data_IF_517159126272
#
_entry.id   IF_517159126272
#
_cell.length_a   1.000
_cell.length_b   1.000
_cell.length_c   1.000
_cell.angle_alpha   90.00
_cell.angle_beta   90.00
_cell.angle_gamma   90.00
#
_symmetry.space_group_name_H-M   'P 1'
#
loop_
_entity.id
_entity.type
_entity.pdbx_description
1 polymer ?
#
# COMPACT_ATOMS: atom_id res chain seq x y z
N UNK A 1 10.07 0.58 4.33
CA UNK A 1 10.97 -0.40 3.32
C UNK A 1 10.90 1.32 2.33
N UNK A 2 12.07 1.59 1.55
CA UNK A 2 12.50 2.38 0.82
C UNK A 2 11.83 1.51 -0.61
N UNK A 3 10.91 2.39 -0.81
CA UNK A 3 9.74 1.77 -2.19
C UNK A 3 10.16 2.80 -3.68
N UNK A 4 11.84 3.31 -3.75
CA UNK A 4 12.39 3.40 -5.19
C UNK A 4 12.21 2.23 -6.07
N UNK A 5 11.62 2.56 -7.12
CA UNK A 5 12.07 1.74 -8.60
C UNK A 5 13.18 1.21 -8.63
N UNK A 6 13.31 -0.47 -9.20
CA UNK A 6 15.06 -0.88 -9.66
C UNK A 6 15.67 0.22 -10.69
N UNK A 7 16.68 -0.36 -11.39
CA UNK A 7 17.15 0.31 -12.29
C UNK A 7 16.67 -0.41 -13.51
N UNK A 8 16.28 -1.21 -13.76
CA UNK A 8 15.54 -1.79 -15.12
C UNK A 8 14.19 -1.07 -14.78
N UNK A 9 13.56 -1.00 -13.79
CA UNK A 9 12.19 -0.57 -14.24
C UNK A 9 12.47 0.65 -14.07
N UNK A 10 13.32 1.51 -14.74
CA UNK A 10 12.84 3.12 -14.80
C UNK A 10 13.31 3.78 -16.61
N UNK A 11 11.93 4.11 -16.69
CA UNK A 11 12.18 4.76 -18.03
C UNK A 11 13.25 5.54 -18.42
N UNK A 12 13.78 6.14 -19.85
CA UNK A 12 15.00 6.54 -20.14
C UNK A 12 14.69 8.18 -19.94
N UNK A 13 15.53 8.83 -20.00
CA UNK A 13 15.36 10.27 -19.23
C UNK A 13 14.28 11.10 -20.33
N UNK A 14 14.80 10.78 -21.51
CA UNK A 14 13.66 11.07 -22.39
C UNK A 14 12.30 11.25 -22.54
N UNK A 15 11.79 9.92 -21.95
CA UNK A 15 10.77 9.27 -22.27
C UNK A 15 10.06 9.52 -20.47
N UNK A 16 10.66 10.30 -19.63
CA UNK A 16 10.29 10.76 -18.46
C UNK A 16 9.97 12.41 -18.49
N UNK A 17 11.23 12.80 -19.30
CA UNK A 17 10.70 14.78 -19.87
C UNK A 17 10.06 14.99 -20.77
N UNK A 18 9.48 13.90 -21.64
CA UNK A 18 8.63 13.94 -22.79
C UNK A 18 7.13 13.59 -21.95
N UNK A 19 7.10 13.01 -20.80
CA UNK A 19 5.75 12.96 -20.29
C UNK A 19 5.65 13.74 -19.28
N UNK A 20 6.52 14.67 -18.68
CA UNK A 20 6.28 15.59 -18.01
C UNK A 20 5.93 16.58 -18.88
N UNK A 21 4.93 17.42 -18.72
CA UNK A 21 4.77 18.34 -19.20
C UNK A 21 4.87 20.05 -18.65
N UNK A 22 6.02 20.20 -19.43
CA UNK A 22 6.82 21.77 -18.56
C UNK A 22 7.97 21.86 -19.40
N UNK A 23 8.32 23.20 -19.50
CA UNK A 23 9.46 23.93 -20.17
C UNK A 23 10.90 23.37 -18.95
N UNK A 24 11.90 23.35 -19.70
CA UNK A 24 13.50 22.89 -19.10
C UNK A 24 13.71 23.89 -17.63
N UNK A 25 13.00 24.86 -17.71
CA UNK A 25 13.69 25.56 -16.96
C UNK A 25 13.01 25.32 -15.98
N UNK A 26 11.54 25.46 -16.15
CA UNK A 26 10.86 24.94 -15.08
C UNK A 26 10.69 23.88 -13.99
N UNK A 27 11.31 22.39 -15.05
CA UNK A 27 11.47 21.60 -14.27
C UNK A 27 12.94 21.28 -13.62
N UNK A 28 13.66 22.11 -14.32
CA UNK A 28 15.31 22.35 -13.69
C UNK A 28 15.10 23.40 -12.22
N UNK A 29 13.89 24.03 -11.91
CA UNK A 29 13.83 24.81 -10.92
C UNK A 29 13.24 24.15 -9.62
N UNK A 30 12.01 22.86 -10.32
CA UNK A 30 11.88 21.94 -9.47
C UNK A 30 12.49 20.95 -9.14
N UNK A 31 13.76 20.56 -9.62
CA UNK A 31 14.82 19.28 -9.26
C UNK A 31 15.69 20.37 -8.27
N UNK A 32 15.62 21.48 -8.33
CA UNK A 32 17.11 22.16 -7.54
C UNK A 32 18.08 22.43 -8.49
N UNK A 33 18.28 21.78 -9.45
CA UNK A 33 19.36 22.24 -10.46
C UNK A 33 19.72 23.58 -11.68
N UNK A 34 20.44 23.88 -12.00
CA UNK A 34 20.63 24.54 -13.32
C UNK A 34 19.46 23.94 -14.20
N UNK A 35 19.15 25.11 -15.25
CA UNK A 35 18.82 24.41 -16.71
C UNK A 35 19.81 23.93 -17.93
N UNK A 36 21.05 24.75 -17.50
CA UNK A 36 22.09 24.21 -18.14
C UNK A 36 23.01 22.69 -18.06
N UNK A 37 22.32 22.12 -17.00
CA UNK A 37 22.87 21.41 -16.20
C UNK A 37 21.65 20.16 -16.49
N UNK A 38 20.58 20.25 -16.85
CA UNK A 38 19.33 19.40 -17.42
C UNK A 38 19.22 19.53 -19.14
N UNK A 39 19.60 20.60 -19.43
CA UNK A 39 19.85 20.13 -21.22
C UNK A 39 21.26 19.45 -21.30
N UNK A 40 22.08 19.26 -20.49
CA UNK A 40 23.47 18.61 -20.44
C UNK A 40 22.93 17.00 -20.56
N UNK A 41 22.14 16.95 -19.34
CA UNK A 41 21.59 15.88 -19.39
C UNK A 41 20.23 14.90 -20.85
N UNK A 42 20.03 15.91 -20.66
CA UNK A 42 19.09 15.49 -21.79
C UNK A 42 19.50 15.14 -23.41
N UNK A 43 20.77 16.38 -22.94
CA UNK A 43 21.90 15.19 -24.63
C UNK A 43 22.66 14.43 -24.61
N UNK A 44 23.50 13.92 -23.10
CA UNK A 44 23.49 12.69 -23.09
C UNK A 44 22.85 11.57 -22.90
N UNK A 45 21.24 12.00 -22.61
CA UNK A 45 20.12 10.87 -22.66
C UNK A 45 20.29 10.32 -20.98
N UNK A 46 21.18 10.83 -20.39
CA UNK A 46 21.47 10.37 -18.92
C UNK A 46 21.62 11.33 -17.86
N UNK A 47 20.83 11.19 -16.65
CA UNK A 47 20.76 11.66 -15.76
C UNK A 47 21.38 10.89 -14.44
N UNK A 48 22.01 12.07 -13.76
CA UNK A 48 22.38 11.25 -11.64
C UNK A 48 20.83 10.32 -11.28
N UNK A 49 21.26 9.32 -10.36
CA UNK A 49 19.62 8.44 -10.46
C UNK A 49 18.80 9.16 -9.48
N UNK A 50 19.13 10.25 -8.39
CA UNK A 50 18.05 11.01 -7.69
C UNK A 50 17.62 11.84 -8.81
N UNK A 51 17.90 12.48 -9.70
CA UNK A 51 16.93 13.11 -10.83
C UNK A 51 16.39 12.52 -11.56
N UNK A 52 17.13 11.31 -11.93
CA UNK A 52 15.97 10.56 -12.54
C UNK A 52 14.50 9.78 -11.73
N UNK A 53 15.06 9.45 -10.25
CA UNK A 53 13.91 8.88 -9.33
C UNK A 53 12.90 10.53 -9.35
N UNK A 54 13.50 11.39 -8.68
CA UNK A 54 12.62 12.69 -8.74
C UNK A 54 11.53 12.90 -10.06
N UNK A 55 12.12 12.69 -11.45
CA UNK A 55 11.17 12.63 -12.72
C UNK A 55 10.23 11.56 -12.70
N UNK A 56 10.71 10.33 -12.39
CA UNK A 56 9.87 9.16 -11.86
C UNK A 56 8.52 9.45 -11.43
N UNK A 57 8.97 9.88 -10.02
CA UNK A 57 7.90 10.05 -9.39
C UNK A 57 6.77 11.21 -9.49
N UNK A 58 7.13 12.11 -10.16
CA UNK A 58 6.54 13.27 -10.44
C UNK A 58 5.85 12.76 -12.40
N UNK A 59 6.43 11.85 -13.12
CA UNK A 59 5.63 10.76 -14.37
C UNK A 59 4.08 10.64 -13.92
N UNK A 60 3.57 10.44 -15.12
CA UNK A 60 2.64 9.12 -14.61
C UNK A 60 2.74 7.83 -14.01
N UNK A 61 3.67 7.35 -14.60
CA UNK A 61 4.49 5.83 -13.78
C UNK A 61 4.55 5.88 -12.31
N UNK A 62 5.12 7.10 -11.99
CA UNK A 62 5.12 7.44 -10.50
C UNK A 62 3.91 7.53 -9.94
N UNK A 63 2.54 8.19 -10.30
CA UNK A 63 1.36 8.17 -10.02
C UNK A 63 0.75 7.20 -9.59
N UNK A 64 0.94 6.68 -11.01
CA UNK A 64 0.02 5.20 -11.29
C UNK A 64 0.87 4.20 -10.06
N UNK A 65 1.80 4.36 -9.76
CA UNK A 65 2.99 3.02 -9.33
C UNK A 65 2.18 3.77 -7.72
N UNK A 66 2.07 4.91 -7.05
CA UNK A 66 1.56 5.50 -5.80
C UNK A 66 0.28 5.08 -5.47
N UNK A 67 -0.50 5.43 -6.80
CA UNK A 67 -1.96 4.83 -6.88
C UNK A 67 -2.40 3.27 -6.80
N UNK A 68 -1.55 2.44 -7.61
CA UNK A 68 -1.68 1.07 -7.34
C UNK A 68 -1.54 0.36 -5.72
N UNK A 69 -0.56 1.41 -5.01
CA UNK A 69 0.22 0.65 -3.79
C UNK A 69 -1.14 1.12 -2.93
N UNK A 70 -1.75 2.62 -2.90
CA UNK A 70 -2.62 3.01 -2.29
C UNK A 70 -3.87 2.29 -2.52
N UNK A 71 -3.96 2.00 -3.15
CA UNK A 71 -5.51 0.46 -3.81
C UNK A 71 -5.11 -1.01 -2.94
N UNK A 72 -3.87 -1.04 -3.11
CA UNK A 72 -3.33 -2.41 -2.85
C UNK A 72 -3.76 -2.61 -1.19
N UNK A 73 -3.10 -1.27 -0.11
CA UNK A 73 -3.27 -1.47 0.67
C UNK A 73 -4.67 -1.02 1.33
N UNK A 74 -5.20 -0.38 0.76
CA UNK A 74 -7.14 -0.12 1.24
C UNK A 74 -7.54 -1.35 1.15
N UNK A 75 -7.61 -2.57 0.10
CA UNK A 75 -7.92 -3.36 -0.56
C UNK A 75 -7.40 -4.52 0.94
N UNK A 76 -6.47 -4.76 1.15
CA UNK A 76 -5.89 -5.63 1.74
C UNK A 76 -5.82 -5.42 3.31
N UNK A 77 -6.36 -4.04 3.41
CA UNK A 77 -7.21 -3.45 4.94
C UNK A 77 -8.57 -3.84 5.32
N UNK A 78 -9.59 -3.15 4.18
CA UNK A 78 -10.59 -3.60 3.97
C UNK A 78 -11.01 -5.58 4.26
N UNK A 79 -10.16 -6.48 3.63
CA UNK A 79 -10.47 -8.13 3.56
C UNK A 79 -10.08 -7.97 5.14
N UNK A 80 -8.75 -8.14 5.31
CA UNK A 80 -8.58 -7.97 7.41
C UNK A 80 -9.57 -7.30 8.23
N UNK A 81 -10.68 -6.36 7.88
CA UNK A 81 -11.69 -5.92 8.39
C UNK A 81 -12.62 -6.61 8.67
N UNK A 82 -12.88 -7.01 7.15
CA UNK A 82 -14.23 -8.17 6.89
C UNK A 82 -13.71 -9.53 7.77
N UNK A 83 -12.50 -10.33 7.79
CA UNK A 83 -12.59 -11.40 8.22
C UNK A 83 -12.51 -11.07 9.66
N UNK A 84 -11.71 -10.47 10.49
CA UNK A 84 -11.34 -9.68 11.46
C UNK A 84 -13.05 -9.79 12.30
N UNK A 85 -14.05 -9.50 11.36
CA UNK A 85 -15.56 -9.19 12.21
C UNK A 85 -16.35 -10.15 11.93
N UNK A 86 -16.07 -11.03 10.87
CA UNK A 86 -16.23 -12.81 11.04
C UNK A 86 -16.16 -13.29 12.15
N UNK A 87 -14.87 -13.24 12.34
CA UNK A 87 -14.33 -14.18 13.43
C UNK A 87 -15.07 -13.79 14.79
N UNK A 88 -14.52 -12.28 15.06
CA UNK A 88 -15.55 -11.88 16.17
C UNK A 88 -17.51 -11.84 16.39
N UNK A 89 -17.72 -12.14 15.37
CA UNK A 89 -18.99 -12.76 14.96
C UNK A 89 -19.40 -13.97 15.97
N UNK A 90 -18.92 -14.65 14.88
CA UNK A 90 -18.23 -16.35 15.83
C UNK A 90 -17.80 -16.67 16.91
N UNK A 91 -17.03 -15.83 17.88
CA UNK A 91 -16.49 -15.92 18.71
C UNK A 91 -17.82 -15.38 19.99
N UNK A 92 -18.13 -14.30 19.20
CA UNK A 92 -18.92 -13.83 19.94
C UNK A 92 -20.82 -15.09 20.25
N UNK A 93 -20.94 -15.65 18.80
CA UNK A 93 -21.82 -16.60 19.00
C UNK A 93 -21.85 -17.88 20.14
N UNK A 94 -20.49 -18.16 19.71
CA UNK A 94 -19.71 -19.31 21.00
C UNK A 94 -19.75 -18.85 22.37
N UNK A 95 -19.45 -17.48 22.64
CA UNK A 95 -19.93 -16.66 24.07
C UNK A 95 -21.08 -16.88 24.74
N UNK A 96 -22.07 -16.08 23.69
CA UNK A 96 -23.58 -16.70 23.81
C UNK A 96 -24.06 -18.15 24.21
N UNK A 97 -23.81 -19.18 23.17
CA UNK A 97 -24.14 -20.47 23.43
C UNK A 97 -23.47 -21.01 24.87
N UNK A 98 -22.13 -20.83 25.13
CA UNK A 98 -21.44 -21.37 26.87
C UNK A 98 -22.16 -20.56 27.94
N UNK A 99 -22.78 -19.26 27.86
CA UNK A 99 -23.42 -18.75 28.86
C UNK A 99 -24.81 -19.37 28.79
N UNK A 100 -25.24 -19.36 27.92
CA UNK A 100 -27.01 -19.97 27.67
C UNK A 100 -26.57 -21.74 28.38
N UNK A 101 -25.87 -22.30 28.26
CA UNK A 101 -25.60 -23.61 28.92
C UNK A 101 -25.13 -23.52 30.02
N UNK A 102 -24.08 -22.36 30.30
CA UNK A 102 -23.84 -22.43 31.69
C UNK A 102 -25.17 -21.82 32.48
N UNK A 103 -25.92 -21.02 32.00
CA UNK A 103 -27.11 -20.81 32.74
C UNK A 103 -28.08 -21.71 33.31
N UNK A 104 -28.53 -23.07 32.26
CA UNK A 104 -28.88 -24.05 32.23
C UNK A 104 -28.61 -25.47 33.66
N UNK A 105 -27.11 -24.78 33.80
CA UNK A 105 -26.47 -25.97 35.04
C UNK A 105 -26.74 -25.17 36.44
N UNK A 106 -27.13 -24.17 36.53
CA UNK A 106 -27.29 -23.29 37.84
C UNK A 106 -28.47 -24.07 38.41
N UNK A 107 -28.20 -24.89 39.24
CA UNK A 107 -29.03 -25.99 39.57
C UNK A 107 -28.70 -27.64 39.71
N UNK A 108 -28.01 -27.70 38.35
CA UNK A 108 -27.10 -29.61 38.60
C UNK A 108 -25.73 -29.56 39.44
N UNK A 109 -25.65 -30.90 39.70
CA UNK A 109 -24.30 -31.14 40.62
C UNK A 109 -23.23 -30.88 39.42
N UNK A 110 -22.42 -30.11 40.75
CA UNK A 110 -21.00 -29.69 40.22
C UNK A 110 -20.12 -30.33 39.27
N UNK A 111 -20.59 -31.74 38.75
CA UNK A 111 -20.00 -32.78 38.15
C UNK A 111 -20.68 -33.11 37.29
N UNK A 112 -21.98 -32.42 36.73
CA UNK A 112 -22.80 -32.78 35.68
C UNK A 112 -21.93 -32.43 34.63
N UNK A 113 -21.12 -32.89 33.52
CA UNK A 113 -21.06 -32.76 32.15
C UNK A 113 -21.52 -31.84 31.46
N UNK A 114 -20.41 -30.67 31.39
CA UNK A 114 -21.34 -29.47 30.84
C UNK A 114 -21.72 -29.46 29.33
N UNK A 115 -20.59 -30.60 28.77
CA UNK A 115 -20.68 -30.83 27.11
C UNK A 115 -21.00 -32.24 26.70
N UNK A 116 -22.01 -32.55 26.56
CA UNK A 116 -21.86 -33.97 25.45
C UNK A 116 -21.26 -33.86 24.09
N UNK A 117 -20.47 -34.85 23.87
CA UNK A 117 -19.71 -34.53 22.65
C UNK A 117 -20.46 -35.78 21.70
N UNK A 118 -21.55 -35.07 20.92
CA UNK A 118 -22.02 -36.62 19.78
C UNK A 118 -21.68 -36.45 18.36
#
# INVERSE_FOLDING_TARGET
MFRAPSQANLPHLHTLLNDIHGDIDQIARHLGISASTLRKYRAQGQAPRSVMLALFWESTWGRMTADAVAFNHAAAHAALAESLKRQNKRLMKQIELLEDELAQTEGQAANAPIFSVG
#
